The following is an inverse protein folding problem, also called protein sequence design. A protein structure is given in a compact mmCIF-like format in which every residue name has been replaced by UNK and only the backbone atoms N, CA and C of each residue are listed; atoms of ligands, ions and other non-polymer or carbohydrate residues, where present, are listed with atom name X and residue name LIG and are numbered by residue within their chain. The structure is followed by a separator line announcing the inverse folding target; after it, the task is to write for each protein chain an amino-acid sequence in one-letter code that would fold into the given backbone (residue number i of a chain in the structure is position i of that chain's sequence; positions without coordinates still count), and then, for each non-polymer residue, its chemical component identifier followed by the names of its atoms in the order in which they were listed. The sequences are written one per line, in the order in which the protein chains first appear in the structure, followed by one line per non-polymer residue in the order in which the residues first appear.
data_IF_491141575074
#
_entry.id   IF_491141575074
#
_cell.length_a   1.000
_cell.length_b   1.000
_cell.length_c   1.000
_cell.angle_alpha   90.00
_cell.angle_beta   90.00
_cell.angle_gamma   90.00
#
_symmetry.space_group_name_H-M   'P 1'
#
loop_
_entity.id
_entity.type
_entity.pdbx_description
1 polymer ?
#
# COMPACT_ATOMS: atom_id res chain seq x y z
N UNK A 1 7.28 -7.88 -12.79
CA UNK A 1 7.41 -8.96 -13.66
C UNK A 1 8.79 -9.67 -13.39
N UNK A 2 8.97 -11.16 -13.63
CA UNK A 2 10.34 -11.85 -13.97
C UNK A 2 10.77 -11.74 -15.42
N UNK A 3 12.04 -11.10 -15.85
CA UNK A 3 12.47 -10.99 -17.39
C UNK A 3 12.68 -12.50 -18.04
N UNK A 4 12.58 -13.36 -17.23
CA UNK A 4 12.77 -14.50 -18.03
C UNK A 4 12.24 -15.82 -17.11
N UNK A 5 11.43 -17.18 -17.84
CA UNK A 5 11.20 -18.34 -16.86
C UNK A 5 13.07 -18.89 -16.14
N UNK A 6 14.15 -18.24 -16.65
CA UNK A 6 14.74 -18.73 -15.47
C UNK A 6 14.94 -17.76 -14.51
N UNK A 7 14.62 -16.85 -14.81
CA UNK A 7 14.98 -16.18 -13.65
C UNK A 7 13.60 -16.13 -12.54
N UNK A 8 12.43 -16.45 -12.64
CA UNK A 8 11.48 -17.61 -12.25
C UNK A 8 11.51 -18.07 -11.71
N UNK A 9 12.34 -19.21 -12.30
CA UNK A 9 12.87 -20.51 -11.36
C UNK A 9 13.90 -20.46 -10.83
N UNK A 10 15.12 -19.30 -10.82
CA UNK A 10 15.89 -18.67 -9.79
C UNK A 10 15.16 -18.66 -8.29
N UNK A 11 13.85 -17.48 -8.53
CA UNK A 11 13.96 -16.96 -7.33
C UNK A 11 12.78 -17.87 -6.69
N UNK A 12 11.91 -18.68 -6.96
CA UNK A 12 11.23 -19.69 -6.79
C UNK A 12 11.45 -20.12 -5.63
N UNK A 13 12.76 -20.68 -4.94
CA UNK A 13 12.52 -21.28 -3.55
C UNK A 13 12.70 -19.71 -2.63
N UNK A 14 12.64 -18.65 -3.15
CA UNK A 14 12.24 -17.43 -2.11
C UNK A 14 11.12 -16.99 -2.27
N UNK A 15 10.20 -17.11 -3.29
CA UNK A 15 9.13 -16.76 -3.83
C UNK A 15 7.83 -17.44 -3.54
N UNK A 16 7.98 -18.77 -3.24
CA UNK A 16 7.55 -19.95 -2.93
C UNK A 16 6.91 -19.90 -1.34
N UNK A 17 7.81 -19.02 -0.48
CA UNK A 17 7.02 -18.98 0.83
C UNK A 17 6.51 -17.64 0.70
N UNK A 18 6.28 -17.21 0.16
CA UNK A 18 5.19 -15.84 0.44
C UNK A 18 4.05 -16.09 -0.33
N UNK A 19 3.95 -17.44 -1.73
CA UNK A 19 3.05 -17.25 -2.77
C UNK A 19 2.11 -17.77 -1.45
N UNK A 20 2.59 -19.12 -0.54
CA UNK A 20 1.98 -19.66 0.11
C UNK A 20 1.26 -19.26 1.02
N UNK A 21 1.56 -18.42 1.95
CA UNK A 21 1.23 -17.49 3.09
C UNK A 21 0.72 -16.06 2.73
N UNK A 22 0.48 -16.02 0.87
CA UNK A 22 -0.21 -14.29 0.95
C UNK A 22 -1.65 -15.58 -0.30
N UNK A 23 -1.71 -16.12 -0.52
CA UNK A 23 -2.75 -17.54 -0.92
C UNK A 23 -3.59 -17.45 -0.10
N UNK A 24 -2.72 -17.62 1.65
CA UNK A 24 -3.66 -18.06 2.86
C UNK A 24 -4.70 -16.72 3.06
N UNK A 25 -3.98 -15.46 2.53
CA UNK A 25 -4.74 -14.35 3.09
C UNK A 25 -6.14 -14.02 1.95
N UNK A 26 -6.08 -15.20 0.52
CA UNK A 26 -6.85 -14.75 -0.36
C UNK A 26 -6.27 -13.55 -1.31
N UNK A 27 -4.95 -13.19 -0.93
CA UNK A 27 -4.03 -12.27 -1.62
C UNK A 27 -3.28 -13.09 -3.06
N UNK A 28 -3.56 -12.12 -4.63
CA UNK A 28 -2.76 -12.94 -5.96
C UNK A 28 -2.34 -11.71 -6.41
N UNK A 29 -1.12 -12.07 -7.19
CA UNK A 29 -0.67 -10.94 -8.26
C UNK A 29 0.03 -9.65 -7.58
N UNK A 30 0.80 -9.29 -8.66
CA UNK A 30 1.06 -7.89 -9.15
C UNK A 30 0.10 -7.45 -10.20
N UNK A 31 -1.11 -6.48 -9.57
CA UNK A 31 -2.04 -6.19 -10.62
C UNK A 31 -1.73 -5.83 -12.82
N UNK A 32 -0.34 -5.10 -11.94
CA UNK A 32 -0.25 -4.27 -13.09
C UNK A 32 1.26 -4.24 -13.36
N UNK A 33 2.11 -3.65 -15.00
CA UNK A 33 3.17 -3.11 -15.01
C UNK A 33 2.95 -1.62 -15.19
N UNK A 34 4.26 -0.85 -15.29
CA UNK A 34 5.15 0.30 -15.10
C UNK A 34 4.32 0.95 -16.38
N UNK A 35 3.97 0.46 -17.50
CA UNK A 35 3.33 1.40 -18.46
C UNK A 35 1.69 1.26 -18.58
N UNK A 36 1.26 0.21 -17.94
CA UNK A 36 -0.72 -0.05 -17.70
C UNK A 36 -0.65 0.86 -16.51
N UNK A 37 0.34 1.19 -15.47
CA UNK A 37 0.13 1.91 -14.86
C UNK A 37 0.01 3.38 -15.40
N UNK A 38 0.72 3.62 -15.80
CA UNK A 38 1.11 5.27 -16.47
C UNK A 38 0.12 5.61 -17.74
N UNK A 39 -0.28 4.51 -18.18
CA UNK A 39 -1.32 4.68 -18.84
C UNK A 39 -2.56 5.12 -18.18
N UNK A 40 -2.95 4.63 -16.96
CA UNK A 40 -3.67 5.06 -16.66
C UNK A 40 -3.73 6.19 -15.77
N UNK A 41 -2.65 6.38 -15.07
CA UNK A 41 -2.68 7.48 -13.90
C UNK A 41 -0.98 7.76 -14.45
N UNK A 42 -0.98 8.84 -15.42
CA UNK A 42 0.16 9.22 -16.26
C UNK A 42 1.14 10.01 -14.37
N UNK A 43 2.25 10.12 -14.60
CA UNK A 43 3.19 11.09 -13.93
C UNK A 43 2.90 12.29 -13.91
N UNK A 44 2.34 12.95 -13.03
CA UNK A 44 2.37 14.17 -12.45
C UNK A 44 0.80 14.52 -12.43
N UNK A 45 -0.27 13.88 -13.03
CA UNK A 45 -1.41 13.78 -13.18
C UNK A 45 -2.44 13.36 -11.60
N UNK A 46 -1.61 12.96 -10.92
CA UNK A 46 -1.76 12.69 -9.51
C UNK A 46 -2.22 14.09 -8.99
N UNK A 47 -3.18 14.69 -8.94
CA UNK A 47 -3.99 16.38 -8.21
C UNK A 47 -4.34 16.91 -9.44
N UNK A 48 -4.65 16.45 -10.71
CA UNK A 48 -5.66 17.26 -11.90
C UNK A 48 -6.68 17.00 -11.76
N UNK A 49 -7.49 18.08 -11.35
CA UNK A 49 -9.29 18.56 -10.88
C UNK A 49 -9.68 18.07 -12.49
N UNK A 50 -9.19 18.03 -13.52
CA UNK A 50 -9.88 17.64 -14.79
C UNK A 50 -9.70 16.22 -15.31
N UNK A 51 -8.77 15.46 -14.05
CA UNK A 51 -8.87 14.13 -14.56
C UNK A 51 -10.59 13.56 -15.30
N UNK A 52 -10.24 13.10 -16.54
CA UNK A 52 -11.92 13.10 -17.26
C UNK A 52 -12.99 12.11 -16.24
N UNK A 53 -14.07 12.20 -16.12
CA UNK A 53 -15.15 11.93 -14.51
C UNK A 53 -15.09 10.37 -15.56
N UNK A 54 -14.75 9.18 -14.87
CA UNK A 54 -15.12 7.74 -15.07
C UNK A 54 -16.02 7.80 -15.45
N UNK A 55 -17.04 7.37 -16.92
CA UNK A 55 -18.50 7.66 -17.03
C UNK A 55 -19.05 5.85 -16.72
N UNK A 56 -19.76 6.10 -15.43
CA UNK A 56 -20.41 4.62 -14.94
C UNK A 56 -21.38 5.06 -13.68
N UNK A 57 -22.00 4.20 -13.04
CA UNK A 57 -22.32 4.53 -11.75
C UNK A 57 -21.50 4.69 -10.32
N UNK A 58 -21.76 5.82 -9.99
CA UNK A 58 -20.26 6.18 -8.98
C UNK A 58 -20.47 4.81 -7.91
N UNK A 59 -19.11 4.43 -7.55
CA UNK A 59 -18.94 3.30 -6.64
C UNK A 59 -17.66 4.22 -6.20
N UNK A 60 -17.50 3.31 -4.30
CA UNK A 60 -16.51 3.60 -3.91
C UNK A 60 -15.51 2.67 -4.47
N UNK A 61 -14.16 2.75 -4.99
CA UNK A 61 -13.26 1.91 -5.59
C UNK A 61 -12.33 1.20 -4.43
N UNK A 62 -12.92 1.31 -3.36
CA UNK A 62 -12.29 0.58 -2.11
C UNK A 62 -13.49 -0.99 -1.87
N UNK A 63 -14.88 -0.33 -1.66
CA UNK A 63 -15.63 -1.60 -1.19
C UNK A 63 -16.94 -1.57 -2.34
N UNK A 64 -16.78 -0.82 -3.28
CA UNK A 64 -18.08 -1.08 -3.93
C UNK A 64 -19.22 -0.26 -3.70
N UNK A 65 -19.85 0.52 -1.90
CA UNK A 65 -20.52 0.95 -1.84
C UNK A 65 -21.12 2.06 -2.73
N UNK A 66 -22.31 2.66 -3.08
CA UNK A 66 -22.27 3.71 -3.50
C UNK A 66 -22.99 5.00 -3.28
N UNK A 67 -23.08 5.24 -2.02
CA UNK A 67 -23.52 6.61 -1.18
C UNK A 67 -22.62 6.17 -0.12
N UNK A 68 -22.91 6.96 0.86
CA UNK A 68 -22.19 8.75 0.56
C UNK A 68 -21.01 8.47 -0.16
N UNK A 69 -20.64 9.07 -1.06
CA UNK A 69 -19.19 8.91 -1.51
C UNK A 69 -18.60 10.62 -1.98
N UNK A 70 -17.06 10.38 -1.84
CA UNK A 70 -16.86 12.00 -1.96
C UNK A 70 -15.67 11.27 -2.72
N UNK A 71 -14.84 12.35 -3.34
CA UNK A 71 -13.50 12.44 -4.35
C UNK A 71 -12.38 12.37 -3.77
N UNK A 72 -11.36 11.55 -3.41
CA UNK A 72 -9.81 11.95 -2.88
C UNK A 72 -9.14 13.01 -3.36
N UNK A 73 -8.90 14.25 -2.46
CA UNK A 73 -8.09 15.35 -3.00
C UNK A 73 -6.83 14.95 -3.69
N UNK A 74 -6.08 13.60 -3.70
CA UNK A 74 -5.03 13.17 -3.99
C UNK A 74 -4.97 13.01 -5.50
N UNK A 75 -5.92 11.67 -5.75
CA UNK A 75 -5.86 11.39 -6.80
C UNK A 75 -6.95 11.10 -7.79
N UNK A 76 -8.32 11.82 -7.10
CA UNK A 76 -9.43 12.24 -7.65
C UNK A 76 -10.66 11.05 -7.85
N UNK A 77 -10.36 9.98 -7.07
CA UNK A 77 -10.83 8.61 -6.88
C UNK A 77 -12.34 8.76 -5.99
N UNK A 78 -13.03 8.03 -6.33
CA UNK A 78 -14.49 7.63 -5.46
C UNK A 78 -14.29 6.92 -4.61
N UNK A 79 -14.22 7.37 -3.16
CA UNK A 79 -14.25 6.63 -1.83
C UNK A 79 -15.39 7.19 -1.01
N UNK A 80 -16.11 6.22 -0.03
CA UNK A 80 -17.27 6.43 0.92
C UNK A 80 -16.49 7.74 1.96
N UNK A 81 -17.78 8.25 2.10
CA UNK A 81 -17.32 9.27 2.78
C UNK A 81 -18.03 9.32 3.99
N UNK A 82 -17.45 8.81 5.47
CA UNK A 82 -18.24 8.38 6.58
C UNK A 82 -17.13 8.29 7.86
N UNK A 83 -16.41 9.61 7.30
CA UNK A 83 -14.98 9.71 8.51
C UNK A 83 -15.38 10.24 9.56
N UNK A 84 -16.79 10.82 9.99
CA UNK A 84 -17.61 11.37 10.72
C UNK A 84 -18.16 10.91 11.38
N UNK A 85 -18.16 9.17 11.08
CA UNK A 85 -18.68 8.26 11.80
C UNK A 85 -17.32 7.26 12.98
N UNK A 86 -16.34 7.78 12.41
CA UNK A 86 -15.29 7.20 13.23
C UNK A 86 -14.66 7.50 14.22
N UNK A 87 -14.53 6.97 15.34
CA UNK A 87 -14.00 6.73 16.53
C UNK A 87 -12.54 7.00 16.45
N UNK A 88 -12.57 8.22 17.50
CA UNK A 88 -10.81 8.61 17.51
C UNK A 88 -10.16 6.68 18.31
N UNK A 89 -8.66 6.44 18.20
CA UNK A 89 -8.07 5.59 18.87
C UNK A 89 -9.25 4.52 18.41
N UNK A 90 -9.72 3.77 17.89
CA UNK A 90 -10.71 2.82 16.90
C UNK A 90 -9.54 1.89 16.37
N UNK A 91 -8.82 2.89 15.46
CA UNK A 91 -8.12 2.33 14.67
C UNK A 91 -8.59 1.60 13.54
N UNK A 92 -9.80 1.78 13.45
CA UNK A 92 -10.39 1.20 12.22
C UNK A 92 -10.03 1.39 11.02
N UNK A 93 -10.43 0.45 10.31
CA UNK A 93 -9.85 0.16 8.73
C UNK A 93 -10.87 0.36 7.59
N UNK A 94 -12.32 0.20 8.24
CA UNK A 94 -13.60 0.73 7.65
C UNK A 94 -14.25 1.60 6.99
N UNK A 95 -13.22 2.63 7.22
CA UNK A 95 -13.25 3.91 6.55
C UNK A 95 -12.91 3.99 5.77
N UNK A 96 -13.38 3.84 4.71
CA UNK A 96 -12.51 3.73 3.15
C UNK A 96 -11.42 5.41 2.73
N UNK A 97 -12.28 6.59 3.15
CA UNK A 97 -11.39 7.56 2.68
C UNK A 97 -10.36 7.81 3.58
N UNK A 98 -10.53 8.04 4.97
CA UNK A 98 -9.62 7.81 6.09
C UNK A 98 -8.04 6.94 5.82
N UNK A 99 -8.79 5.66 5.75
CA UNK A 99 -7.72 4.28 5.34
C UNK A 99 -6.72 4.78 3.81
N UNK A 100 -7.84 5.32 3.28
CA UNK A 100 -7.04 5.76 2.10
C UNK A 100 -5.63 6.87 1.74
N UNK A 101 -6.39 7.65 2.58
CA UNK A 101 -4.87 8.85 3.32
C UNK A 101 -3.93 8.96 3.78
N UNK A 102 -4.47 7.53 5.03
CA UNK A 102 -3.89 7.47 6.00
C UNK A 102 -2.36 6.13 5.57
N UNK A 103 -2.77 5.04 4.85
CA UNK A 103 -2.12 4.12 4.36
C UNK A 103 -1.92 4.23 2.81
N UNK A 104 -2.14 5.22 2.03
CA UNK A 104 -1.27 5.00 0.67
C UNK A 104 -0.20 5.88 0.88
N UNK A 105 0.72 6.19 0.24
CA UNK A 105 1.46 7.07 -0.04
C UNK A 105 1.45 8.27 -0.68
N UNK A 106 0.27 7.96 -1.41
CA UNK A 106 -0.29 9.21 -2.37
C UNK A 106 -1.10 10.18 -1.69
N UNK A 107 -1.53 9.24 -0.58
CA UNK A 107 -2.80 10.30 0.56
C UNK A 107 -2.16 10.58 1.25
N UNK A 108 -0.96 10.21 2.00
CA UNK A 108 0.13 10.88 3.20
C UNK A 108 1.08 12.48 2.48
N UNK A 109 1.61 12.01 1.05
CA UNK A 109 2.09 12.61 0.79
C UNK A 109 1.40 13.83 0.22
N UNK A 110 -0.15 13.84 -0.29
CA UNK A 110 -1.10 14.67 -0.21
C UNK A 110 -1.23 15.45 0.91
N UNK A 111 -1.62 15.05 2.33
CA UNK A 111 -2.04 15.33 3.18
C UNK A 111 -0.50 15.80 4.11
N UNK A 112 0.85 15.97 4.12
CA UNK A 112 1.90 16.06 5.01
C UNK A 112 2.39 17.67 4.10
N UNK A 113 2.47 18.56 4.87
CA UNK A 113 3.32 19.88 4.12
C UNK A 113 4.89 19.89 3.64
N UNK A 114 5.19 18.54 4.42
CA UNK A 114 6.27 18.46 4.01
C UNK A 114 6.97 18.09 2.64
N UNK A 115 5.89 17.34 2.23
CA UNK A 115 5.91 17.24 0.74
C UNK A 115 5.45 17.71 -0.09
N UNK A 116 6.62 19.03 -0.64
CA UNK A 116 6.30 20.07 -1.50
C UNK A 116 5.23 19.60 -3.08
N UNK A 117 3.86 20.27 -3.40
CA UNK A 117 2.84 20.10 -4.00
C UNK A 117 3.65 19.66 -4.99
N UNK A 118 2.91 19.37 -6.69
CA UNK A 118 2.70 18.87 -7.59
C UNK A 118 3.32 17.84 -8.87
N UNK A 119 4.04 17.75 -7.25
CA UNK A 119 5.30 16.61 -7.95
C UNK A 119 4.50 15.12 -7.26
N UNK A 120 4.54 14.11 -8.10
CA UNK A 120 4.10 12.90 -8.77
C UNK A 120 4.56 11.95 -7.15
N UNK A 121 4.31 11.86 -6.35
CA UNK A 121 4.71 10.71 -5.18
C UNK A 121 5.73 9.94 -5.35
N UNK A 122 5.24 9.04 -6.66
CA UNK A 122 6.09 8.54 -7.03
C UNK A 122 7.49 8.38 -7.90
N UNK A 123 7.76 9.91 -7.88
CA UNK A 123 9.36 10.67 -7.83
C UNK A 123 9.27 11.13 -6.71
N UNK A 124 8.89 11.48 -5.32
CA UNK A 124 8.96 12.55 -4.72
C UNK A 124 10.55 11.64 -3.52
N UNK A 125 11.35 12.69 -3.83
CA UNK A 125 12.52 12.41 -2.65
C UNK A 125 12.16 11.87 -1.23
N UNK A 126 11.25 12.98 -0.55
CA UNK A 126 10.94 12.66 0.78
C UNK A 126 10.12 11.49 0.96
N UNK A 127 9.09 10.97 0.09
CA UNK A 127 8.61 10.23 0.09
C UNK A 127 9.08 9.07 0.00
N UNK A 128 10.36 8.84 -1.38
CA UNK A 128 11.25 8.18 -0.60
C UNK A 128 12.27 7.50 0.49
N UNK A 129 13.32 8.74 0.64
CA UNK A 129 13.32 8.60 2.32
C UNK A 129 12.36 7.96 3.30
N UNK A 130 11.15 8.44 3.33
CA UNK A 130 10.19 8.67 4.92
C UNK A 130 9.52 6.90 4.61
N UNK A 131 9.41 6.32 3.39
CA UNK A 131 9.29 5.27 3.50
C UNK A 131 10.08 4.30 2.80
N UNK A 132 11.19 4.19 2.22
CA UNK A 132 12.52 3.25 2.46
C UNK A 132 13.58 3.04 3.35
N UNK A 133 13.23 3.41 4.69
CA UNK A 133 14.62 3.20 5.98
C UNK A 133 14.07 2.74 6.95
N UNK A 134 12.71 2.99 7.10
CA UNK A 134 12.23 2.19 8.42
C UNK A 134 11.83 0.94 8.92
N UNK A 135 11.47 0.09 7.91
CA UNK A 135 10.81 -1.27 7.84
C UNK A 135 11.13 -2.25 6.53
N UNK A 136 11.36 -2.59 6.52
CA UNK A 136 11.40 -4.04 4.88
C UNK A 136 10.38 -4.35 4.67
N UNK A 137 9.42 -3.84 3.80
CA UNK A 137 8.14 -3.35 3.09
C UNK A 137 7.52 -2.83 3.50
N UNK A 138 7.64 -1.50 3.72
CA UNK A 138 6.77 -0.61 4.00
C UNK A 138 6.39 0.54 2.94
N UNK A 139 7.69 0.74 1.93
CA UNK A 139 6.85 1.31 1.10
C UNK A 139 6.47 0.26 0.08
N UNK A 140 6.53 -1.36 -0.10
CA UNK A 140 5.87 -2.05 -0.96
C UNK A 140 4.43 -1.79 -0.21
N UNK A 141 4.64 -2.38 0.85
CA UNK A 141 2.95 -1.89 1.26
C UNK A 141 2.12 -0.79 1.01
N UNK A 142 2.64 0.47 1.17
CA UNK A 142 2.07 1.63 1.21
C UNK A 142 1.75 2.22 -0.31
N UNK A 143 2.36 1.58 -0.96
CA UNK A 143 2.21 1.69 -2.41
C UNK A 143 1.68 0.43 -3.12
N UNK A 144 0.81 -0.53 -2.66
CA UNK A 144 0.28 -2.10 -3.08
C UNK A 144 -0.99 -2.24 -2.44
N UNK A 145 -1.29 -1.49 -1.25
CA UNK A 145 -2.21 -2.54 -0.61
C UNK A 145 -3.67 -2.16 -1.05
N UNK A 146 -4.92 -2.41 -0.42
CA UNK A 146 -6.05 -2.12 -1.21
C UNK A 146 -7.00 -1.04 -1.23
N UNK A 147 -5.87 -0.10 -0.47
CA UNK A 147 -6.64 1.57 -0.49
C UNK A 147 -5.95 2.25 -1.69
N UNK A 148 -4.82 1.35 -2.22
CA UNK A 148 -4.04 1.76 -3.42
C UNK A 148 -4.98 2.14 -4.88
N UNK A 149 -5.25 3.29 -5.35
CA UNK A 149 -6.12 3.67 -6.53
C UNK A 149 -4.53 3.79 -7.76
N UNK A 150 -3.69 4.54 -6.95
CA UNK A 150 -2.43 4.61 -8.19
C UNK A 150 -1.23 3.76 -7.77
N UNK A 151 -0.73 2.54 -7.88
CA UNK A 151 0.05 1.95 -7.08
C UNK A 151 1.09 2.56 -7.80
N UNK A 152 2.93 2.11 -6.91
CA UNK A 152 3.85 2.85 -7.30
C UNK A 152 4.51 2.08 -8.49
N UNK A 153 5.35 2.73 -8.68
CA UNK A 153 6.37 1.94 -9.96
C UNK A 153 7.23 0.86 -10.04
N UNK A 154 7.10 -0.21 -10.31
CA UNK A 154 7.43 -1.44 -10.86
C UNK A 154 9.03 -1.49 -9.88
N UNK A 155 9.75 -0.10 -10.76
CA UNK A 155 11.75 -0.13 -10.45
C UNK A 155 11.65 0.28 -9.10
N UNK A 156 10.54 0.67 -8.03
CA UNK A 156 10.68 0.73 -6.65
C UNK A 156 10.04 -0.43 -5.84
N UNK A 157 10.06 -1.78 -6.65
CA UNK A 157 10.15 -3.18 -6.11
C UNK A 157 11.31 -4.08 -6.33
N UNK A 158 11.88 -3.97 -5.11
CA UNK A 158 13.14 -4.63 -5.36
C UNK A 158 12.59 -6.02 -5.78
N UNK A 159 13.71 -6.03 -6.29
CA UNK A 159 13.41 -7.86 -7.27
C UNK A 159 13.76 -8.88 -5.84
N UNK A 160 12.96 -9.75 -5.61
CA UNK A 160 13.59 -10.87 -4.59
C UNK A 160 12.86 -10.52 -2.88
N UNK A 161 12.44 -9.10 -3.28
CA UNK A 161 11.64 -8.53 -1.88
C UNK A 161 10.61 -9.38 -1.30
N UNK A 162 11.02 -9.64 0.12
CA UNK A 162 9.68 -10.75 0.79
C UNK A 162 8.96 -9.10 0.94
N UNK A 163 7.68 -9.26 0.74
CA UNK A 163 6.39 -8.61 0.93
C UNK A 163 5.97 -8.73 2.26
N UNK A 164 6.50 -9.35 3.16
CA UNK A 164 6.10 -10.13 4.58
C UNK A 164 7.02 -10.17 5.21
N UNK A 165 7.54 -9.81 6.85
CA UNK A 165 8.32 -9.59 7.07
C UNK A 165 8.34 -11.04 8.42
N UNK A 166 9.17 -11.03 8.90
CA UNK A 166 9.12 -12.49 9.95
C UNK A 166 8.69 -11.93 11.34
N UNK A 167 8.15 -13.03 12.21
CA UNK A 167 7.93 -12.61 13.73
C UNK A 167 9.32 -12.86 14.65
N UNK A 168 10.01 -11.77 15.25
CA UNK A 168 11.10 -11.86 15.97
C UNK A 168 11.27 -13.46 17.05
N UNK A 169 10.01 -13.88 17.59
CA UNK A 169 9.95 -15.13 18.23
C UNK A 169 9.98 -16.23 17.85
N UNK A 170 8.75 -16.92 16.79
CA UNK A 170 8.39 -17.87 16.21
C UNK A 170 8.67 -18.07 14.67
N UNK A 171 9.55 -16.90 13.87
CA UNK A 171 9.73 -16.85 12.82
C UNK A 171 8.89 -16.93 11.34
N UNK A 172 7.50 -17.23 12.03
CA UNK A 172 6.37 -17.20 11.03
C UNK A 172 6.00 -16.12 10.36
N UNK A 173 5.72 -15.92 8.95
CA UNK A 173 5.63 -14.49 8.01
C UNK A 173 4.28 -13.86 8.25
N UNK A 174 4.69 -12.68 8.58
CA UNK A 174 3.90 -11.53 8.91
C UNK A 174 3.85 -10.28 7.61
N UNK A 175 2.40 -10.59 7.57
CA UNK A 175 1.83 -9.42 6.40
C UNK A 175 1.45 -8.16 7.26
N UNK A 176 2.46 -7.09 7.63
CA UNK A 176 1.75 -6.28 8.47
C UNK A 176 0.65 -5.32 7.93
N UNK A 177 0.69 -5.45 6.72
CA UNK A 177 -0.56 -4.51 6.20
C UNK A 177 -2.06 -5.25 6.28
N UNK A 178 -1.82 -6.60 6.81
CA UNK A 178 -3.34 -7.33 7.33
C UNK A 178 -3.42 -8.12 8.52
N UNK A 179 -2.27 -8.14 9.29
CA UNK A 179 -2.50 -9.20 10.21
C UNK A 179 -2.04 -8.18 11.87
N UNK A 180 -2.48 -8.37 12.42
CA UNK A 180 -1.86 -8.35 13.74
C UNK A 180 -0.70 -8.20 13.66
N UNK A 181 -0.23 -7.03 14.38
CA UNK A 181 1.45 -7.82 15.01
C UNK A 181 1.86 -6.74 16.31
N UNK A 182 2.73 -6.31 16.92
CA UNK A 182 2.95 -5.61 17.85
C UNK A 182 4.77 -5.22 17.32
N UNK A 183 5.17 -3.71 17.03
CA UNK A 183 6.22 -3.56 16.90
C UNK A 183 7.25 -3.05 18.14
N UNK A 184 8.34 -3.65 18.02
CA UNK A 184 9.47 -3.05 19.30
C UNK A 184 10.55 -2.25 18.90
N UNK A 185 10.51 -1.05 19.04
CA UNK A 185 12.15 -0.56 17.97
C UNK A 185 12.99 -0.95 19.30
N UNK A 186 14.42 -1.44 18.70
CA UNK A 186 15.24 -1.90 19.00
C UNK A 186 16.90 -1.35 18.43
N UNK A 187 17.89 -0.92 18.82
CA UNK A 187 18.90 -0.67 18.13
C UNK A 187 19.02 -0.20 16.87
N UNK A 188 18.03 0.88 16.22
CA UNK A 188 17.58 1.21 15.01
C UNK A 188 16.94 0.54 14.14
N UNK A 189 16.35 -0.70 15.12
CA UNK A 189 15.49 -1.80 13.86
C UNK A 189 14.28 -2.11 14.66
N UNK A 190 13.59 -2.32 13.57
CA UNK A 190 12.03 -2.30 14.57
C UNK A 190 11.68 -4.25 14.47
N UNK A 191 11.50 -5.09 15.60
CA UNK A 191 11.56 -5.98 15.60
C UNK A 191 9.92 -6.39 15.65
N UNK A 192 9.32 -7.03 15.22
CA UNK A 192 8.00 -7.84 14.85
C UNK A 192 7.57 -8.65 15.88
N UNK A 193 6.65 -8.89 16.70
CA UNK A 193 5.90 -9.77 17.05
C UNK A 193 4.65 -9.97 16.63
N UNK A 194 3.83 -11.41 16.18
CA UNK A 194 3.44 -12.14 16.00
C UNK A 194 1.98 -11.59 17.20
N UNK A 195 0.12 -11.78 16.67
CA UNK A 195 -0.44 -11.58 17.86
C UNK A 195 -0.37 -12.62 19.06
N UNK A 196 -0.10 -14.21 18.94
CA UNK A 196 0.23 -14.89 19.45
C UNK A 196 1.24 -14.91 20.46
N UNK A 197 2.55 -13.59 20.05
CA UNK A 197 3.79 -14.27 20.38
C UNK A 197 4.02 -12.44 21.92
N UNK A 198 3.05 -11.85 21.08
CA UNK A 198 2.73 -10.57 21.68
C UNK A 198 1.93 -10.61 23.08
N UNK A 199 1.25 -11.47 23.09
CA UNK A 199 -0.09 -12.16 24.27
C UNK A 199 0.88 -13.07 25.25
N UNK A 200 2.48 -13.01 25.26
CA UNK A 200 2.74 -14.36 26.26
C UNK A 200 4.10 -13.65 26.99
#
# INVERSE_FOLDING_TARGET
MYCSTECQKSDWPRHKKECKHIARLGLWGCPFTDEQMLARQPLGTAGVADAPARDGPRECGICGRTSPLKRTACCGEWVCDRDDEYELMSYSREFCHRSHERYTICGTHHSDRNHRGDQDWRTCGVCEADFAGQIPGTRLWYSTNGYNFVPGLEAQYPKGSFITTECCECRRRLYLGTESYSAKAGNGVFLYSCDACSFR
#
